data_IF_019185623763
#
_entry.id   IF_019185623763
#
_cell.length_a   1.000
_cell.length_b   1.000
_cell.length_c   1.000
_cell.angle_alpha   90.00
_cell.angle_beta   90.00
_cell.angle_gamma   90.00
#
_symmetry.space_group_name_H-M   'P 1'
#
loop_
_entity.id
_entity.type
_entity.pdbx_description
1 polymer ?
#
# COMPACT_ATOMS: atom_id res chain seq x y z
N UNK A 1 -11.34 -16.79 40.40
CA UNK A 1 -11.78 -16.99 39.31
C UNK A 1 -12.74 -15.45 38.50
N UNK A 2 -12.35 -14.27 37.95
CA UNK A 2 -11.28 -13.53 38.48
C UNK A 2 -12.38 -12.31 37.89
N UNK A 3 -12.59 -11.68 38.70
CA UNK A 3 -13.65 -10.10 38.58
C UNK A 3 -12.49 -8.79 38.06
N UNK A 4 -11.22 -9.26 38.59
CA UNK A 4 -10.21 -8.09 38.00
C UNK A 4 -9.88 -8.31 36.83
N UNK A 5 -9.87 -9.79 36.05
CA UNK A 5 -9.30 -9.80 34.71
C UNK A 5 -10.37 -9.28 34.22
N UNK A 6 -11.51 -9.56 34.02
CA UNK A 6 -12.77 -8.99 33.02
C UNK A 6 -12.81 -7.08 32.95
N UNK A 7 -12.02 -6.28 34.59
CA UNK A 7 -11.78 -4.96 34.25
C UNK A 7 -11.29 -4.77 33.60
N UNK A 8 -9.58 -5.75 33.69
CA UNK A 8 -8.36 -5.69 32.88
C UNK A 8 -9.00 -5.00 31.36
N UNK A 9 -9.65 -6.19 30.95
CA UNK A 9 -10.06 -6.69 29.92
C UNK A 9 -10.85 -5.64 28.97
N UNK A 10 -11.99 -5.03 30.03
CA UNK A 10 -12.65 -3.83 29.55
C UNK A 10 -11.65 -2.22 29.28
N UNK A 11 -10.76 -2.39 30.21
CA UNK A 11 -9.74 -0.89 29.88
C UNK A 11 -9.33 -1.14 28.64
N UNK A 12 -8.79 -2.29 28.63
CA UNK A 12 -7.71 -2.76 27.21
C UNK A 12 -9.14 -2.47 26.13
N UNK A 13 -9.88 -2.67 26.05
CA UNK A 13 -11.10 -2.77 24.88
C UNK A 13 -11.44 -1.34 25.01
N UNK A 14 -11.53 -0.67 25.76
CA UNK A 14 -11.81 0.71 25.84
C UNK A 14 -10.60 1.33 25.60
N UNK A 15 -9.39 1.40 25.75
CA UNK A 15 -8.29 1.42 25.31
C UNK A 15 -7.95 1.49 23.54
N UNK A 16 -8.69 0.48 22.95
CA UNK A 16 -8.34 0.08 21.64
C UNK A 16 -9.44 0.87 20.85
N UNK A 17 -10.94 1.25 21.31
CA UNK A 17 -11.94 2.46 20.94
C UNK A 17 -11.40 3.72 21.20
N UNK A 18 -10.64 4.01 21.65
CA UNK A 18 -10.48 5.45 21.97
C UNK A 18 -9.41 6.09 21.67
N UNK A 19 -9.07 5.60 20.05
CA UNK A 19 -8.23 6.58 18.93
C UNK A 19 -8.67 8.17 19.05
N UNK A 20 -7.43 9.06 19.30
CA UNK A 20 -7.69 10.24 19.44
C UNK A 20 -7.65 10.50 18.00
N UNK A 21 -9.13 11.14 17.39
CA UNK A 21 -9.05 11.79 16.42
C UNK A 21 -7.88 13.64 16.35
N UNK A 22 -6.64 13.13 15.39
CA UNK A 22 -6.39 14.91 15.33
C UNK A 22 -7.32 15.71 14.96
N UNK A 23 -7.27 16.80 16.25
CA UNK A 23 -7.99 18.15 15.59
C UNK A 23 -7.11 18.94 15.03
N UNK A 24 -7.83 19.13 13.65
CA UNK A 24 -6.53 19.46 12.32
C UNK A 24 -7.83 21.07 11.91
N UNK A 25 -7.38 21.83 11.51
CA UNK A 25 -8.11 23.37 10.65
C UNK A 25 -8.27 22.99 9.82
N UNK A 26 -9.69 23.02 9.25
CA UNK A 26 -10.48 22.91 8.44
C UNK A 26 -9.94 23.14 7.05
N UNK A 27 -9.24 22.76 6.20
CA UNK A 27 -8.67 23.26 4.69
C UNK A 27 -7.50 22.95 4.50
N UNK A 28 -6.78 22.06 5.53
CA UNK A 28 -5.05 22.16 5.33
C UNK A 28 -5.29 20.49 4.62
N UNK A 29 -4.51 20.99 3.41
CA UNK A 29 -3.96 19.47 2.56
C UNK A 29 -3.56 18.24 3.57
N UNK A 30 -3.97 17.29 3.48
CA UNK A 30 -4.27 15.97 4.58
C UNK A 30 -3.15 14.87 3.43
N UNK A 31 -1.78 14.93 4.25
CA UNK A 31 -0.67 14.03 3.69
C UNK A 31 -1.47 12.74 3.50
N UNK A 32 -0.98 11.66 2.99
CA UNK A 32 -1.24 10.30 2.48
C UNK A 32 -1.63 9.57 4.21
N UNK A 33 -0.60 9.69 5.09
CA UNK A 33 -0.29 9.05 6.51
C UNK A 33 -1.51 9.37 7.23
N UNK A 34 -1.75 11.04 7.24
CA UNK A 34 -3.12 11.85 7.54
C UNK A 34 -4.18 11.09 7.47
N UNK A 35 -4.49 10.86 6.30
CA UNK A 35 -5.81 10.04 5.51
C UNK A 35 -5.90 8.07 6.12
N UNK A 36 -4.64 7.92 6.00
CA UNK A 36 -4.67 6.39 5.84
C UNK A 36 -4.74 6.18 7.60
N UNK A 37 -4.24 7.46 8.63
CA UNK A 37 -4.83 7.50 10.11
C UNK A 37 -6.25 7.74 10.51
N UNK A 38 -6.79 8.74 9.40
CA UNK A 38 -8.10 9.17 9.64
C UNK A 38 -8.65 7.22 9.03
N UNK A 39 -8.90 6.83 7.98
CA UNK A 39 -9.19 5.12 7.91
C UNK A 39 -9.03 4.11 8.95
N UNK A 40 -7.86 4.18 9.68
CA UNK A 40 -7.94 3.46 11.08
C UNK A 40 -8.58 3.83 12.01
N UNK A 41 -8.77 5.32 12.36
CA UNK A 41 -9.36 5.14 13.57
C UNK A 41 -11.04 5.38 13.13
N UNK A 42 -11.34 4.94 12.00
CA UNK A 42 -12.61 4.64 11.26
C UNK A 42 -12.96 3.32 11.49
N UNK A 43 -11.67 2.82 10.72
CA UNK A 43 -12.38 1.17 11.24
C UNK A 43 -12.26 0.62 12.28
N UNK A 44 -11.14 1.47 13.74
CA UNK A 44 -11.50 1.03 14.96
C UNK A 44 -12.89 1.15 15.28
N UNK A 45 -13.15 2.08 15.31
CA UNK A 45 -14.62 3.01 15.89
C UNK A 45 -15.80 2.14 14.85
N UNK A 46 -15.50 1.35 13.76
CA UNK A 46 -16.71 0.46 13.08
C UNK A 46 -16.56 -1.24 13.30
N UNK A 47 -15.39 -1.87 14.01
CA UNK A 47 -14.78 -2.99 14.56
C UNK A 47 -15.87 -3.68 14.90
N UNK A 48 -16.99 -2.94 15.93
CA UNK A 48 -18.21 -3.73 16.44
C UNK A 48 -19.19 -3.87 15.62
N UNK A 49 -19.60 -2.87 14.31
CA UNK A 49 -20.76 -3.18 13.87
C UNK A 49 -21.01 -4.18 13.12
N UNK A 50 -22.05 -5.01 13.04
CA UNK A 50 -22.26 -5.93 12.68
C UNK A 50 -22.13 -5.82 10.95
N UNK A 51 -22.54 -5.07 10.56
CA UNK A 51 -22.42 -4.40 9.05
C UNK A 51 -21.09 -4.02 8.15
N UNK A 52 -20.25 -3.70 9.06
CA UNK A 52 -19.04 -3.11 8.84
C UNK A 52 -17.99 -4.58 8.23
N UNK A 53 -17.57 -4.63 7.10
CA UNK A 53 -16.37 -5.96 6.71
C UNK A 53 -15.07 -5.86 7.25
N UNK A 54 -14.87 -7.06 8.58
CA UNK A 54 -13.86 -6.46 9.08
C UNK A 54 -12.47 -6.73 8.31
N UNK A 55 -12.65 -6.82 7.05
CA UNK A 55 -11.31 -7.59 6.11
C UNK A 55 -10.66 -6.04 5.97
N UNK A 56 -11.64 -5.04 5.70
CA UNK A 56 -11.60 -3.64 5.80
C UNK A 56 -10.76 -3.33 7.16
N UNK A 57 -10.85 -3.93 8.67
CA UNK A 57 -10.11 -3.00 9.59
C UNK A 57 -8.21 -3.59 9.68
N UNK A 58 -8.40 -4.40 8.62
CA UNK A 58 -6.88 -4.99 8.54
C UNK A 58 -5.74 -3.61 7.50
N UNK A 59 -5.14 -3.46 8.57
CA UNK A 59 -3.95 -2.47 8.41
C UNK A 59 -3.11 -2.29 7.40
N UNK A 60 -3.40 -3.40 6.86
CA UNK A 60 -2.56 -3.70 5.34
C UNK A 60 -3.23 -3.47 4.30
N UNK A 61 -4.75 -3.06 4.32
CA UNK A 61 -6.04 -2.55 3.59
C UNK A 61 -5.99 -1.29 3.71
N UNK A 62 -5.64 -0.30 4.30
CA UNK A 62 -6.22 0.64 4.80
C UNK A 62 -6.12 2.06 3.50
N UNK A 63 -5.03 1.55 2.86
CA UNK A 63 -4.96 2.37 1.27
C UNK A 63 -6.43 2.05 0.16
N UNK A 64 -6.73 0.99 0.20
CA UNK A 64 -8.25 0.52 -0.33
C UNK A 64 -8.97 0.91 0.27
N UNK A 65 -9.14 1.46 1.75
CA UNK A 65 -10.30 2.39 1.95
C UNK A 65 -10.19 4.10 1.42
N UNK A 66 -9.07 4.27 1.05
CA UNK A 66 -9.00 5.68 0.19
C UNK A 66 -9.94 5.74 -0.85
N UNK A 67 -10.66 7.03 -0.93
CA UNK A 67 -11.36 7.23 -2.57
C UNK A 67 -10.61 7.44 -3.64
N UNK A 68 -10.93 6.71 -4.60
CA UNK A 68 -10.23 6.73 -5.50
C UNK A 68 -9.60 8.19 -6.31
N UNK A 69 -8.19 8.05 -6.74
CA UNK A 69 -7.56 9.45 -7.02
C UNK A 69 -6.98 10.06 -6.07
N UNK A 70 -7.04 9.72 -4.65
CA UNK A 70 -6.35 10.27 -3.17
C UNK A 70 -4.91 9.80 -3.38
N UNK A 71 -4.64 8.92 -4.26
CA UNK A 71 -2.91 8.30 -4.25
C UNK A 71 -2.81 7.61 -5.60
N UNK A 72 -1.67 8.01 -6.12
CA UNK A 72 -1.25 7.74 -7.09
C UNK A 72 0.34 6.97 -7.46
N UNK A 73 -0.16 5.99 -7.59
CA UNK A 73 0.86 4.12 -7.67
C UNK A 73 2.51 4.45 -8.24
N UNK A 74 3.02 5.15 -7.74
CA UNK A 74 4.33 5.66 -8.59
C UNK A 74 5.45 3.92 -8.92
N UNK A 75 4.52 2.58 -8.56
CA UNK A 75 5.29 1.45 -9.31
C UNK A 75 4.11 0.64 -9.72
N UNK A 76 3.74 0.21 -10.75
CA UNK A 76 2.52 -0.89 -11.12
C UNK A 76 3.22 -2.24 -11.84
N UNK A 77 2.83 -3.41 -10.94
CA UNK A 77 3.19 -4.73 -11.11
C UNK A 77 1.87 -5.24 -11.96
N UNK A 78 1.80 -5.42 -13.32
CA UNK A 78 1.09 -6.51 -14.00
C UNK A 78 1.67 -8.14 -13.96
N UNK A 79 0.60 -8.69 -13.75
CA UNK A 79 0.99 -10.34 -13.45
C UNK A 79 -0.11 -10.77 -14.79
N UNK A 80 0.41 -11.44 -15.49
CA UNK A 80 0.03 -11.89 -16.29
C UNK A 80 -0.13 -13.54 -16.49
N UNK A 81 -1.37 -14.07 -17.16
CA UNK A 81 -1.44 -15.32 -17.24
C UNK A 81 -0.36 -16.01 -19.03
N UNK A 82 0.10 -17.45 -18.62
CA UNK A 82 0.64 -17.78 -19.98
C UNK A 82 2.24 -17.74 -20.33
N UNK A 83 3.27 -17.99 -19.41
CA UNK A 83 4.35 -17.91 -19.49
C UNK A 83 5.27 -16.18 -19.97
N UNK A 84 3.71 -15.34 -19.62
CA UNK A 84 4.30 -14.35 -19.99
C UNK A 84 5.52 -13.49 -18.90
N UNK A 85 5.56 -13.91 -18.33
CA UNK A 85 6.06 -13.40 -16.66
C UNK A 85 5.27 -12.29 -16.50
N UNK A 86 5.87 -11.17 -15.79
CA UNK A 86 5.48 -10.06 -14.88
C UNK A 86 5.70 -9.08 -15.72
N UNK A 87 5.06 -7.89 -15.81
CA UNK A 87 5.18 -6.93 -15.64
C UNK A 87 5.97 -5.55 -15.14
N UNK A 88 6.56 -4.75 -14.72
CA UNK A 88 7.10 -3.75 -14.13
C UNK A 88 7.09 -2.28 -14.48
N UNK A 89 6.36 -1.30 -14.09
CA UNK A 89 5.77 0.11 -14.83
C UNK A 89 6.11 0.98 -14.18
N UNK A 90 6.90 1.68 -13.89
CA UNK A 90 7.07 2.87 -13.10
C UNK A 90 6.91 4.46 -13.34
N UNK A 91 5.99 4.92 -13.43
CA UNK A 91 5.19 6.06 -13.01
C UNK A 91 4.05 6.05 -14.22
N UNK A 92 3.05 4.76 -13.74
CA UNK A 92 1.61 4.54 -15.17
C UNK A 92 1.25 5.72 -16.28
N UNK A 93 1.27 6.86 -15.31
CA UNK A 93 0.79 8.43 -15.94
C UNK A 93 1.33 8.71 -17.56
N UNK A 94 3.00 8.50 -16.94
CA UNK A 94 4.01 9.73 -18.26
C UNK A 94 4.50 8.41 -19.15
N UNK A 95 4.10 7.14 -19.07
CA UNK A 95 4.38 6.10 -19.99
C UNK A 95 5.86 5.58 -20.41
N UNK A 96 6.23 5.21 -19.16
CA UNK A 96 7.59 5.24 -18.70
C UNK A 96 7.63 3.37 -19.30
N UNK A 97 8.91 2.97 -19.20
CA UNK A 97 9.15 1.56 -19.65
C UNK A 97 8.75 0.36 -18.82
N UNK A 98 8.05 -0.18 -19.58
CA UNK A 98 7.50 -1.02 -19.07
C UNK A 98 8.56 -2.71 -19.26
N UNK A 99 8.78 -2.68 -18.25
CA UNK A 99 10.22 -3.88 -17.88
C UNK A 99 9.30 -4.89 -17.56
N UNK A 100 9.35 -6.22 -18.79
CA UNK A 100 8.69 -7.57 -18.99
C UNK A 100 9.66 -8.69 -18.19
N UNK A 101 9.93 -9.05 -17.22
CA UNK A 101 10.33 -9.77 -16.39
C UNK A 101 9.48 -11.51 -16.81
N UNK A 102 9.94 -12.46 -16.69
CA UNK A 102 9.65 -14.26 -16.29
C UNK A 102 9.21 -14.37 -14.95
N UNK A 103 8.61 -15.49 -14.70
CA UNK A 103 8.38 -15.90 -13.47
C UNK A 103 9.31 -16.62 -12.75
N UNK A 104 10.43 -16.56 -13.18
CA UNK A 104 11.64 -17.43 -12.86
C UNK A 104 12.40 -16.73 -11.86
N UNK A 105 12.42 -15.20 -11.44
CA UNK A 105 12.70 -14.41 -10.81
C UNK A 105 11.75 -14.04 -9.76
N UNK A 106 11.76 -14.72 -8.82
CA UNK A 106 11.14 -14.86 -7.30
C UNK A 106 11.78 -13.86 -6.62
N UNK A 107 12.88 -13.07 -6.71
CA UNK A 107 13.47 -12.48 -6.36
C UNK A 107 12.65 -11.11 -5.68
N UNK A 108 12.11 -10.34 -6.80
CA UNK A 108 10.99 -9.31 -6.15
C UNK A 108 10.05 -9.40 -5.59
N UNK A 109 9.30 -10.77 -6.11
CA UNK A 109 7.97 -11.45 -5.31
C UNK A 109 8.24 -11.34 -3.77
N UNK A 110 9.50 -11.60 -3.10
CA UNK A 110 9.82 -11.41 -1.89
C UNK A 110 10.02 -10.36 -0.86
N UNK A 111 10.23 -8.83 -1.80
CA UNK A 111 10.44 -7.69 -1.29
C UNK A 111 8.84 -7.52 -1.75
N UNK A 112 7.97 -7.70 -2.87
CA UNK A 112 6.34 -7.07 -2.62
C UNK A 112 5.58 -7.94 -1.31
N UNK A 113 6.06 -8.98 -1.15
CA UNK A 113 5.59 -9.84 0.65
C UNK A 113 6.16 -9.08 1.43
N UNK A 114 7.27 -8.82 1.59
CA UNK A 114 7.83 -8.26 2.79
C UNK A 114 8.03 -6.69 2.99
N UNK A 115 7.07 -6.16 1.99
CA UNK A 115 6.65 -4.77 1.45
C UNK A 115 7.83 -3.80 1.52
N UNK A 116 8.82 -4.02 0.98
CA UNK A 116 10.21 -3.64 0.60
C UNK A 116 10.12 -3.29 -0.30
N UNK A 117 10.83 -1.99 -0.63
CA UNK A 117 11.73 -1.60 -2.29
C UNK A 117 12.80 -2.46 -2.65
N UNK A 118 12.51 -3.18 -4.10
CA UNK A 118 13.69 -4.24 -4.27
C UNK A 118 15.20 -3.33 -4.30
N UNK A 119 16.41 -2.99 -4.07
CA UNK A 119 17.62 -2.64 -4.20
C UNK A 119 17.60 -2.29 -5.22
N UNK A 120 17.14 -2.53 -6.48
CA UNK A 120 17.24 -2.45 -8.22
C UNK A 120 16.59 -1.16 -8.37
N UNK A 121 15.40 -1.56 -7.73
CA UNK A 121 14.40 -0.31 -7.50
C UNK A 121 14.83 0.92 -7.46
N UNK A 122 15.75 0.81 -6.37
CA UNK A 122 15.59 1.91 -5.59
C UNK A 122 16.47 3.23 -6.00
N UNK A 123 17.49 3.34 -7.20
CA UNK A 123 18.08 4.60 -7.43
C UNK A 123 17.45 5.02 -8.84
N UNK A 124 16.63 3.99 -9.67
CA UNK A 124 15.66 4.66 -10.30
C UNK A 124 14.49 5.22 -9.36
N UNK A 125 13.97 4.95 -8.45
CA UNK A 125 13.28 5.64 -7.77
C UNK A 125 13.67 6.80 -7.18
N UNK A 126 14.72 6.81 -7.11
CA UNK A 126 15.26 8.22 -6.45
C UNK A 126 15.92 8.94 -7.33
N UNK A 127 16.13 8.75 -8.26
CA UNK A 127 16.18 9.78 -9.50
C UNK A 127 14.94 9.92 -10.31
N UNK A 128 14.04 9.59 -10.59
CA UNK A 128 12.96 9.94 -10.79
C UNK A 128 12.01 10.91 -10.24
N UNK A 129 11.63 11.83 -11.00
CA UNK A 129 11.68 13.26 -10.37
C UNK A 129 9.58 13.00 -10.21
N UNK A 130 9.43 12.24 -10.56
CA UNK A 130 7.85 11.83 -10.67
C UNK A 130 7.46 10.70 -9.53
N UNK A 131 8.78 10.24 -9.12
CA UNK A 131 8.03 9.52 -7.40
C UNK A 131 7.20 9.76 -6.59
N UNK A 132 6.33 9.47 -6.29
CA UNK A 132 5.84 10.53 -5.26
C UNK A 132 5.97 9.81 -3.75
N UNK A 133 7.43 9.78 -3.22
CA UNK A 133 7.78 9.37 -1.90
C UNK A 133 6.98 9.58 -0.63
N UNK A 134 5.96 8.82 -0.01
CA UNK A 134 5.11 9.51 1.19
C UNK A 134 6.55 8.87 2.32
N UNK A 135 7.18 9.49 2.91
CA UNK A 135 7.96 9.55 3.79
C UNK A 135 9.05 8.30 3.79
N UNK A 136 9.56 8.37 2.36
CA UNK A 136 10.42 7.42 2.39
C UNK A 136 9.64 5.86 1.46
N UNK A 137 8.84 5.98 1.88
CA UNK A 137 7.85 4.83 1.04
C UNK A 137 7.18 5.38 -0.05
N UNK A 138 7.03 4.01 -0.98
CA UNK A 138 6.47 4.51 -2.47
C UNK A 138 5.31 3.97 -2.47
N UNK A 139 4.31 4.05 -3.14
CA UNK A 139 2.94 3.18 -3.24
C UNK A 139 2.82 2.33 -4.62
N UNK A 140 2.93 0.99 -4.47
CA UNK A 140 3.21 0.41 -5.81
C UNK A 140 1.63 -0.56 -5.32
N UNK A 141 1.15 -0.80 -6.96
CA UNK A 141 -0.27 -1.32 -7.55
C UNK A 141 0.17 -3.20 -8.18
N UNK A 142 -0.25 -4.02 -7.63
CA UNK A 142 -0.12 -5.31 -7.99
C UNK A 142 -1.11 -5.51 -9.16
N UNK A 143 -1.45 -5.39 -10.39
CA UNK A 143 -2.50 -5.69 -10.98
C UNK A 143 -2.65 -6.75 -11.52
N UNK A 144 -3.47 -7.91 -11.52
CA UNK A 144 -3.63 -9.08 -11.65
C UNK A 144 -4.51 -9.48 -12.72
N UNK A 145 -4.33 -10.19 -13.72
CA UNK A 145 -4.80 -9.69 -15.50
C UNK A 145 -4.77 -11.80 -15.37
N UNK A 146 -4.78 -12.25 -14.22
CA UNK A 146 -4.58 -13.93 -14.69
C UNK A 146 -5.80 -14.25 -14.31
N UNK A 147 -6.60 -13.79 -13.37
CA UNK A 147 -8.14 -13.67 -13.13
C UNK A 147 -9.28 -12.58 -13.40
N UNK A 148 -9.27 -12.47 -14.91
CA UNK A 148 -10.43 -11.00 -15.17
C UNK A 148 -11.47 -11.25 -14.56
N UNK A 149 -12.29 -10.60 -14.11
CA UNK A 149 -13.23 -10.33 -12.71
C UNK A 149 -14.55 -10.88 -14.03
N UNK A 150 -15.17 -11.60 -13.62
CA UNK A 150 -16.76 -11.67 -14.37
C UNK A 150 -17.28 -10.48 -15.09
N UNK A 151 -16.76 -9.86 -15.92
CA UNK A 151 -17.79 -8.29 -16.26
C UNK A 151 -18.61 -8.89 -16.77
N UNK A 152 -19.86 -8.14 -16.53
CA UNK A 152 -21.47 -8.18 -16.76
C UNK A 152 -21.43 -7.76 -18.25
N UNK A 153 -20.34 -7.07 -18.74
CA UNK A 153 -20.58 -5.97 -20.38
C UNK A 153 -19.55 -6.45 -20.83
N UNK A 154 -19.22 -6.73 -22.55
CA UNK A 154 -18.41 -7.01 -23.48
C UNK A 154 -17.62 -6.05 -23.94
N UNK A 155 -17.82 -5.11 -23.62
CA UNK A 155 -17.00 -3.41 -24.20
C UNK A 155 -16.26 -2.53 -23.12
N UNK A 156 -16.27 -3.18 -21.88
CA UNK A 156 -15.29 -2.48 -20.35
C UNK A 156 -14.16 -2.66 -21.03
N UNK A 157 -13.01 -2.13 -20.93
CA UNK A 157 -11.48 -2.42 -20.42
C UNK A 157 -11.56 -3.38 -19.31
N UNK A 158 -10.68 -4.64 -19.57
CA UNK A 158 -10.11 -5.60 -18.91
C UNK A 158 -10.33 -5.64 -17.38
N UNK A 159 -10.73 -5.86 -16.71
CA UNK A 159 -11.06 -6.41 -15.31
C UNK A 159 -9.78 -6.96 -14.69
N UNK A 160 -9.21 -6.40 -14.51
CA UNK A 160 -7.80 -6.89 -13.80
C UNK A 160 -8.03 -6.55 -12.35
N UNK A 161 -7.69 -7.42 -11.14
CA UNK A 161 -7.79 -6.87 -9.86
C UNK A 161 -6.93 -6.23 -8.88
N UNK A 162 -7.01 -5.32 -8.75
CA UNK A 162 -5.94 -4.38 -7.95
C UNK A 162 -6.09 -4.00 -6.73
N UNK A 163 -4.33 -4.65 -6.38
CA UNK A 163 -4.20 -4.26 -4.93
C UNK A 163 -3.41 -3.18 -4.84
N UNK A 164 -3.35 -2.43 -3.51
CA UNK A 164 -2.22 -1.57 -3.40
C UNK A 164 -1.26 -1.57 -2.27
N UNK A 165 0.02 -1.69 -2.58
CA UNK A 165 0.93 -1.89 -1.09
C UNK A 165 1.44 -0.53 -1.08
N UNK A 166 2.22 -0.36 0.39
CA UNK A 166 3.20 0.21 0.55
C UNK A 166 4.56 -0.06 0.40
N UNK A 167 5.54 0.36 -0.01
CA UNK A 167 6.37 -0.07 0.04
C UNK A 167 8.02 0.45 0.67
N UNK A 168 8.10 0.07 1.57
CA UNK A 168 9.30 0.54 2.32
C UNK A 168 10.46 0.45 2.30
N UNK A 169 11.92 1.67 2.13
CA UNK A 169 13.00 1.75 1.72
C UNK A 169 13.57 0.39 2.56
N UNK A 170 14.63 -0.24 2.10
CA UNK A 170 15.30 -1.04 2.54
C UNK A 170 16.41 -0.35 3.16
N UNK A 171 16.35 -1.32 4.01
CA UNK A 171 17.25 -1.11 5.49
C UNK A 171 18.62 -0.45 4.78
N UNK A 172 19.26 -1.30 4.03
CA UNK A 172 20.83 -1.27 3.59
C UNK A 172 21.01 0.20 2.69
N UNK A 173 19.62 1.22 2.84
CA UNK A 173 20.26 1.96 1.78
C UNK A 173 20.95 3.30 2.87
N UNK A 174 21.02 3.56 3.82
CA UNK A 174 21.42 4.69 4.74
C UNK A 174 22.83 4.96 5.17
N UNK A 175 23.65 3.75 4.54
CA UNK A 175 24.52 3.67 4.78
C UNK A 175 25.97 4.10 3.84
N UNK A 176 25.38 5.27 2.92
CA UNK A 176 26.10 4.92 1.70
C UNK A 176 26.47 6.38 1.61
N UNK A 177 25.43 8.03 2.43
CA UNK A 177 26.29 9.34 1.79
C UNK A 177 27.13 10.13 3.19
N UNK A 178 27.78 9.17 4.11
CA UNK A 178 28.64 9.85 5.41
C UNK A 178 30.30 9.42 4.86
N UNK A 179 30.69 9.26 3.71
CA UNK A 179 32.13 9.37 3.77
C UNK A 179 32.76 9.48 2.27
N UNK A 180 32.70 10.84 1.92
CA UNK A 180 33.54 11.76 0.92
C UNK A 180 33.63 12.60 1.41
N UNK A 181 34.31 12.67 2.76
CA UNK A 181 34.96 14.03 3.08
C UNK A 181 36.31 13.89 3.82
N UNK A 182 37.50 13.37 3.10
CA UNK A 182 38.76 14.20 3.67
C UNK A 182 39.88 14.50 2.86
#
# INVERSE_FOLDING_TARGET
MDCDSERVWKIVDNQRHNVPRKKRAPGAPLSLFDRLYDCYVDCVQRQNDKNFDKRFCNTSNLLHQLPPGHVQPSLVVNLYSDDRGYSLVLNPDEQCEEICLPYEDDEIFSYLDNQEIPPVLTEVLSETSYCHMHGGCVVCEVRNHRNPAPCPTPSAPQSYDSHLLMLRPTTEVYISKDSVDN
#
